data_IF_863078647410
#
_entry.id   IF_863078647410
#
_cell.length_a   1.000
_cell.length_b   1.000
_cell.length_c   1.000
_cell.angle_alpha   90.00
_cell.angle_beta   90.00
_cell.angle_gamma   90.00
#
_symmetry.space_group_name_H-M   'P 1'
#
loop_
_entity.id
_entity.type
_entity.pdbx_description
1 polymer ?
#
# COMPACT_ATOMS: atom_id res chain seq x y z
N UNK A 1 -9.40 -18.27 0.77
CA UNK A 1 -9.72 -16.96 -0.04
C UNK A 1 -8.56 -16.72 -0.98
N UNK A 2 -8.88 -16.38 -2.29
CA UNK A 2 -8.10 -15.49 -3.00
C UNK A 2 -8.43 -14.20 -2.99
N UNK A 3 -6.96 -13.39 -3.40
CA UNK A 3 -6.72 -11.94 -3.06
C UNK A 3 -6.53 -11.73 -4.68
N UNK A 4 -7.30 -11.43 -5.21
CA UNK A 4 -6.92 -10.38 -6.57
C UNK A 4 -7.53 -9.73 -7.04
N UNK A 5 -6.77 -8.58 -8.32
CA UNK A 5 -7.12 -7.73 -8.63
C UNK A 5 -6.22 -6.33 -7.87
N UNK A 6 -6.76 -5.19 -7.59
CA UNK A 6 -6.48 -3.93 -7.04
C UNK A 6 -7.02 -3.94 -5.71
N UNK A 7 -5.65 -3.46 -4.60
CA UNK A 7 -6.17 -3.30 -3.18
C UNK A 7 -5.11 -2.08 -3.28
N UNK A 8 -6.27 -0.66 -2.41
CA UNK A 8 -5.46 0.42 -2.04
C UNK A 8 -4.78 0.33 -1.06
N UNK A 9 -3.16 0.89 -0.73
CA UNK A 9 -2.61 0.78 0.01
C UNK A 9 -3.04 2.57 0.95
N UNK A 10 -4.74 2.36 1.08
CA UNK A 10 -4.69 3.33 2.16
C UNK A 10 -4.37 4.48 2.77
N UNK A 11 -4.01 5.58 2.68
CA UNK A 11 -3.58 6.91 3.43
C UNK A 11 -4.12 7.21 4.37
N UNK A 12 -3.85 7.72 5.88
CA UNK A 12 -3.84 7.87 7.09
C UNK A 12 -4.24 9.33 6.93
N UNK A 13 -5.25 10.03 6.60
CA UNK A 13 -5.90 11.69 6.69
C UNK A 13 -5.08 12.19 8.32
N UNK A 14 -4.85 13.65 8.47
CA UNK A 14 -4.79 14.25 9.49
C UNK A 14 -5.38 15.15 9.66
N UNK A 15 -5.78 16.00 10.29
CA UNK A 15 -6.36 17.28 11.02
C UNK A 15 -5.41 18.39 11.19
N UNK A 16 -5.07 19.44 10.89
CA UNK A 16 -4.09 20.36 11.36
C UNK A 16 -3.84 20.38 12.75
N UNK A 17 -4.39 20.02 14.04
CA UNK A 17 -3.72 19.48 15.02
C UNK A 17 -3.24 17.79 15.68
N UNK A 18 -2.77 17.47 14.12
CA UNK A 18 -2.04 16.26 14.07
C UNK A 18 -3.03 14.90 14.32
N UNK A 19 -4.19 15.13 14.76
CA UNK A 19 -4.79 13.80 15.16
C UNK A 19 -5.75 13.42 13.89
N UNK A 20 -6.17 12.09 13.60
CA UNK A 20 -6.84 11.24 12.70
C UNK A 20 -8.04 12.28 12.04
N UNK A 21 -8.17 13.00 10.58
CA UNK A 21 -9.52 13.05 9.91
C UNK A 21 -10.61 11.82 9.60
N UNK A 22 -11.06 11.65 10.22
CA UNK A 22 -12.05 10.36 9.99
C UNK A 22 -13.28 10.76 9.10
N UNK A 23 -13.28 12.25 8.92
CA UNK A 23 -13.85 12.95 7.88
C UNK A 23 -13.64 12.83 6.31
N UNK A 24 -12.04 13.14 6.60
CA UNK A 24 -11.64 13.04 5.40
C UNK A 24 -11.19 11.28 5.01
N UNK A 25 -10.83 10.43 6.07
CA UNK A 25 -10.92 9.10 5.60
C UNK A 25 -11.92 8.26 5.31
N UNK A 26 -13.16 8.65 5.23
CA UNK A 26 -14.46 8.32 5.13
C UNK A 26 -14.82 8.64 4.04
N UNK A 27 -14.48 10.10 3.20
CA UNK A 27 -14.73 10.75 1.66
C UNK A 27 -13.76 9.42 0.77
N UNK A 28 -12.06 9.30 1.13
CA UNK A 28 -11.75 8.37 1.23
C UNK A 28 -11.86 6.97 0.68
N UNK A 29 -12.37 6.17 1.78
CA UNK A 29 -12.86 4.93 1.34
C UNK A 29 -14.09 4.57 0.75
N UNK A 30 -15.23 5.72 0.80
CA UNK A 30 -16.25 5.94 -0.21
C UNK A 30 -16.22 6.21 -1.67
N UNK A 31 -15.18 6.97 -1.95
CA UNK A 31 -14.56 6.84 -3.59
C UNK A 31 -13.69 5.50 -3.65
N UNK A 32 -12.99 5.12 -3.21
CA UNK A 32 -12.14 3.86 -3.42
C UNK A 32 -13.46 2.80 -3.69
N UNK A 33 -14.29 2.30 -2.83
CA UNK A 33 -15.72 1.54 -2.79
C UNK A 33 -16.53 2.39 -4.00
N UNK A 34 -16.88 3.68 -4.31
CA UNK A 34 -17.74 3.63 -6.04
C UNK A 34 -17.00 3.35 -7.00
N UNK A 35 -15.41 3.54 -6.73
CA UNK A 35 -14.60 3.56 -8.22
C UNK A 35 -14.31 1.83 -8.62
N UNK A 36 -14.99 1.05 -7.37
CA UNK A 36 -15.06 -0.70 -7.34
C UNK A 36 -13.77 -1.42 -7.23
N UNK A 37 -12.94 -0.87 -6.54
CA UNK A 37 -11.96 -1.38 -5.73
C UNK A 37 -11.76 -2.94 -5.47
N UNK A 38 -10.76 -3.89 -5.65
CA UNK A 38 -11.31 -4.95 -4.72
C UNK A 38 -11.22 -5.51 -3.43
N UNK A 39 -10.43 -4.09 -3.07
CA UNK A 39 -9.85 -4.22 -1.44
C UNK A 39 -8.97 -2.97 -1.18
N UNK A 40 -9.19 -2.51 0.50
CA UNK A 40 -8.57 -1.75 0.58
C UNK A 40 -7.44 -2.50 1.91
N UNK A 41 -6.24 -1.65 1.97
CA UNK A 41 -5.51 -2.12 2.90
C UNK A 41 -5.24 -1.01 3.93
N UNK A 42 -5.87 -1.06 5.08
CA UNK A 42 -6.36 0.01 6.02
C UNK A 42 -4.44 -0.45 6.75
N UNK A 43 -4.39 1.10 7.17
CA UNK A 43 -2.92 0.99 8.29
C UNK A 43 -1.96 0.20 8.48
N UNK A 44 -1.48 0.32 6.67
CA UNK A 44 0.00 -0.21 6.09
C UNK A 44 0.87 0.61 6.51
N UNK A 45 2.19 0.87 5.54
CA UNK A 45 2.75 1.68 5.26
C UNK A 45 2.72 2.76 5.04
N UNK A 46 1.67 3.28 3.75
CA UNK A 46 0.81 4.44 3.39
C UNK A 46 0.03 5.04 4.22
N UNK A 47 -0.28 3.98 5.56
CA UNK A 47 -1.29 4.27 6.41
C UNK A 47 -0.67 5.32 7.55
N UNK A 48 0.74 5.76 7.17
CA UNK A 48 1.61 5.88 8.48
C UNK A 48 1.20 5.16 9.74
N UNK A 49 1.44 3.63 9.57
CA UNK A 49 1.44 2.51 10.77
C UNK A 49 2.47 3.06 12.15
N UNK A 50 3.67 3.51 12.01
CA UNK A 50 4.82 3.53 12.88
C UNK A 50 4.35 4.70 13.84
N UNK A 51 3.23 5.82 13.27
CA UNK A 51 3.15 7.26 14.00
C UNK A 51 2.10 7.16 14.73
N UNK A 52 0.96 6.39 14.40
CA UNK A 52 -0.60 5.95 14.99
C UNK A 52 0.17 5.32 16.56
N UNK A 53 -0.90 5.77 17.38
CA UNK A 53 -1.10 5.20 18.57
C UNK A 53 -1.48 3.86 18.57
N UNK A 54 -1.80 2.92 19.15
CA UNK A 54 -1.97 1.37 19.31
C UNK A 54 -3.56 1.94 19.28
N UNK A 55 -4.60 2.69 20.28
CA UNK A 55 -5.63 3.26 20.31
C UNK A 55 -6.33 3.80 18.57
N UNK A 56 -5.10 4.80 18.16
CA UNK A 56 -5.51 5.55 16.89
C UNK A 56 -5.66 3.82 15.30
N UNK A 57 -4.82 2.94 15.55
CA UNK A 57 -4.05 2.17 15.02
C UNK A 57 -6.17 1.22 14.74
N UNK A 58 -6.19 1.18 15.29
CA UNK A 58 -7.61 -0.15 16.20
C UNK A 58 -8.55 1.24 15.41
N UNK A 59 -8.46 2.48 15.41
CA UNK A 59 -9.93 3.10 15.64
C UNK A 59 -10.13 3.60 13.81
N UNK A 60 -8.62 3.48 13.30
CA UNK A 60 -8.16 3.45 11.65
C UNK A 60 -8.86 2.33 11.10
N UNK A 61 -8.98 1.05 11.54
CA UNK A 61 -8.79 0.05 11.03
C UNK A 61 -10.14 -0.32 11.47
N UNK A 62 -11.31 0.41 11.97
CA UNK A 62 -12.21 -0.12 12.70
C UNK A 62 -12.97 0.96 12.08
N UNK A 63 -12.98 1.86 11.73
CA UNK A 63 -13.55 2.75 10.46
C UNK A 63 -13.64 2.87 9.32
N UNK A 64 -12.33 2.21 8.61
CA UNK A 64 -12.06 1.31 7.46
C UNK A 64 -13.17 0.64 7.49
N UNK A 65 -13.43 0.00 8.15
CA UNK A 65 -14.85 -1.60 7.70
C UNK A 65 -15.68 -1.07 8.17
N UNK A 66 -16.00 0.21 9.23
CA UNK A 66 -17.49 0.50 9.09
C UNK A 66 -17.62 1.38 7.90
N UNK A 67 -16.63 2.11 7.20
CA UNK A 67 -17.22 2.99 5.95
C UNK A 67 -17.24 2.39 4.43
N UNK A 68 -16.04 1.17 4.66
CA UNK A 68 -16.06 0.28 3.40
C UNK A 68 -17.92 -0.70 2.96
N UNK A 69 -18.42 -0.70 4.47
CA UNK A 69 -19.88 -1.22 4.35
C UNK A 69 -19.42 -2.48 3.66
N UNK A 70 -18.75 -3.65 3.63
CA UNK A 70 -18.36 -4.83 2.83
C UNK A 70 -18.42 -4.56 1.35
N UNK A 71 -18.43 -3.36 0.50
CA UNK A 71 -17.95 -3.00 -0.65
C UNK A 71 -16.82 -3.88 -1.17
N UNK A 72 -16.02 -3.74 -0.49
CA UNK A 72 -14.66 -4.57 -0.98
C UNK A 72 -13.67 -4.87 0.38
N UNK A 73 -12.87 -5.57 -0.39
CA UNK A 73 -11.97 -6.54 1.33
C UNK A 73 -11.44 -5.83 1.96
N UNK A 74 -11.30 -6.17 3.16
CA UNK A 74 -10.65 -5.08 3.76
C UNK A 74 -9.22 -6.26 4.63
N UNK A 75 -8.15 -5.47 3.94
CA UNK A 75 -6.88 -6.17 4.56
C UNK A 75 -6.63 -5.17 5.83
N UNK A 76 -6.16 -5.74 7.20
CA UNK A 76 -5.75 -4.84 7.69
C UNK A 76 -3.94 -4.64 8.24
N UNK A 77 -2.97 -3.92 8.44
CA UNK A 77 -2.18 -3.96 8.61
C UNK A 77 -1.54 -3.81 10.05
N UNK A 78 -1.60 -4.83 10.12
CA UNK A 78 -0.95 -5.43 12.10
C UNK A 78 0.18 -6.26 12.17
N UNK A 79 1.34 -5.95 11.29
CA UNK A 79 2.68 -6.21 10.81
C UNK A 79 3.76 -5.35 11.84
N UNK A 80 4.55 -5.79 12.67
CA UNK A 80 5.58 -5.28 13.42
C UNK A 80 6.97 -6.26 13.45
N UNK A 81 7.93 -5.16 13.74
CA UNK A 81 9.09 -6.07 13.93
C UNK A 81 9.39 -6.99 15.47
N UNK A 82 8.43 -6.73 16.21
CA UNK A 82 8.33 -7.44 17.71
C UNK A 82 6.82 -8.64 16.98
N UNK A 83 7.42 -10.15 17.54
CA UNK A 83 6.46 -10.80 17.23
C UNK A 83 4.86 -10.67 18.26
N UNK A 84 5.24 -10.30 19.36
CA UNK A 84 4.23 -10.33 20.14
C UNK A 84 3.38 -8.88 19.83
N UNK A 85 3.74 -8.17 19.53
CA UNK A 85 3.18 -6.50 19.22
C UNK A 85 1.89 -6.80 17.80
N UNK A 86 3.01 -8.13 16.81
CA UNK A 86 2.54 -8.24 15.88
C UNK A 86 0.57 -9.20 16.17
N UNK A 87 1.27 -10.03 17.08
CA UNK A 87 0.13 -10.89 17.49
C UNK A 87 -0.97 -9.90 18.71
N UNK A 88 -0.87 -8.96 19.37
CA UNK A 88 -1.30 -8.37 20.06
C UNK A 88 -2.47 -7.40 18.82
N UNK A 89 -1.84 -6.59 18.07
CA UNK A 89 -2.37 -6.17 16.60
C UNK A 89 -3.49 -6.83 15.89
N UNK A 90 -3.08 -8.05 15.81
CA UNK A 90 -3.68 -9.17 14.63
C UNK A 90 -5.37 -9.63 15.41
N UNK A 91 -4.91 -9.65 17.01
CA UNK A 91 -5.97 -10.48 17.72
C UNK A 91 -6.74 -9.28 17.93
N UNK A 92 -6.65 -8.04 17.98
CA UNK A 92 -7.06 -6.96 18.46
C UNK A 92 -8.53 -6.67 17.26
N UNK A 93 -7.98 -6.83 15.75
CA UNK A 93 -8.50 -7.08 14.67
C UNK A 93 -9.36 -8.15 14.60
N UNK A 94 -9.05 -9.57 14.90
CA UNK A 94 -9.57 -10.33 14.58
C UNK A 94 -10.96 -10.51 15.63
N UNK A 95 -10.80 -10.05 17.39
CA UNK A 95 -11.93 -9.11 17.96
C UNK A 95 -12.74 -8.51 17.85
N UNK A 96 -11.99 -7.37 16.46
CA UNK A 96 -13.15 -6.13 15.97
C UNK A 96 -14.05 -6.76 15.04
N UNK A 97 -13.57 -7.86 14.05
CA UNK A 97 -14.76 -8.74 13.13
C UNK A 97 -14.13 -7.66 11.48
N UNK A 98 -14.98 -7.83 10.43
CA UNK A 98 -14.72 -7.61 9.65
C UNK A 98 -13.10 -7.38 8.62
N UNK A 99 -12.71 -7.65 8.98
CA UNK A 99 -11.32 -7.92 8.25
C UNK A 99 -11.22 -8.90 7.33
N UNK A 100 -10.72 -9.20 6.11
CA UNK A 100 -10.69 -10.70 5.49
C UNK A 100 -9.43 -10.99 5.16
N UNK A 101 -8.16 -10.09 5.73
CA UNK A 101 -7.01 -10.27 5.79
C UNK A 101 -6.22 -9.36 6.37
N UNK A 102 -4.67 -9.96 7.08
CA UNK A 102 -3.85 -8.86 7.91
C UNK A 102 -2.56 -9.10 6.69
N UNK A 103 -1.92 -7.88 6.55
CA UNK A 103 -0.85 -7.55 5.76
C UNK A 103 0.73 -7.73 7.05
N UNK A 104 1.02 -8.46 7.07
CA UNK A 104 2.71 -9.02 7.35
C UNK A 104 3.82 -8.52 7.37
N UNK A 105 3.89 -7.43 7.72
CA UNK A 105 5.17 -6.92 7.11
C UNK A 105 6.69 -7.30 7.65
N UNK A 106 7.78 -7.77 6.91
CA UNK A 106 8.86 -8.40 7.06
C UNK A 106 9.38 -7.39 8.22
N UNK A 107 9.41 -8.53 9.44
CA UNK A 107 9.95 -7.37 10.73
C UNK A 107 11.61 -6.36 10.09
N UNK A 108 11.61 -5.64 10.83
CA UNK A 108 12.38 -4.40 10.04
C UNK A 108 13.43 -4.07 11.38
N UNK A 109 14.22 -3.71 10.76
CA UNK A 109 15.57 -3.37 11.84
C UNK A 109 16.20 -4.50 12.19
N UNK A 110 15.57 -5.00 13.26
CA UNK A 110 16.15 -6.40 14.02
C UNK A 110 16.50 -7.73 12.89
N UNK A 111 16.34 -7.80 11.74
CA UNK A 111 16.80 -8.33 10.54
C UNK A 111 16.92 -9.80 11.25
N UNK A 112 15.64 -10.67 11.43
CA UNK A 112 16.21 -12.27 11.81
C UNK A 112 16.38 -12.94 10.72
N UNK A 113 16.65 -14.02 11.08
CA UNK A 113 16.94 -15.33 10.37
C UNK A 113 15.86 -15.68 9.68
N UNK A 114 16.48 -16.60 9.01
CA UNK A 114 15.00 -17.62 8.22
C UNK A 114 14.34 -18.15 9.08
N UNK A 115 14.88 -18.85 10.15
CA UNK A 115 14.30 -19.46 11.06
C UNK A 115 13.15 -18.15 12.15
N UNK A 116 13.68 -17.57 12.61
CA UNK A 116 13.09 -16.70 13.25
C UNK A 116 11.82 -15.92 12.21
N UNK A 117 12.49 -15.18 11.36
CA UNK A 117 10.88 -14.57 10.07
C UNK A 117 10.08 -16.53 9.96
N UNK A 118 10.07 -17.37 9.83
CA UNK A 118 9.37 -18.34 9.67
C UNK A 118 8.06 -18.73 11.07
N UNK A 119 8.92 -18.95 12.09
CA UNK A 119 8.71 -18.69 13.03
C UNK A 119 7.36 -17.55 13.63
N UNK A 120 8.20 -16.50 13.32
CA UNK A 120 7.58 -14.93 13.65
C UNK A 120 5.48 -15.09 12.66
N UNK A 121 6.00 -15.67 11.36
CA UNK A 121 4.86 -15.15 10.19
C UNK A 121 3.53 -16.64 10.62
N UNK A 122 4.15 -17.49 11.52
CA UNK A 122 3.53 -19.04 12.01
C UNK A 122 3.04 -18.84 12.75
N UNK A 123 3.46 -18.04 13.80
CA UNK A 123 2.64 -17.63 14.84
C UNK A 123 1.80 -16.59 15.00
N UNK A 124 2.01 -15.55 13.99
CA UNK A 124 0.65 -14.94 13.34
C UNK A 124 -0.52 -16.12 12.90
N UNK A 125 0.16 -16.45 11.55
CA UNK A 125 -0.78 -17.18 11.16
C UNK A 125 -1.78 -18.25 11.84
N UNK A 126 -1.10 -18.73 12.87
CA UNK A 126 -1.94 -19.90 13.67
C UNK A 126 -3.27 -18.50 14.73
N UNK A 127 -3.46 -17.72 14.21
CA UNK A 127 -4.44 -17.08 15.17
C UNK A 127 -5.42 -16.87 14.42
N UNK A 128 -5.90 -17.85 12.89
CA UNK A 128 -6.87 -17.38 12.66
C UNK A 128 -6.97 -16.69 11.14
N UNK A 129 -6.57 -15.53 11.17
CA UNK A 129 -6.98 -14.55 9.85
C UNK A 129 -6.30 -14.86 8.88
N UNK A 130 -6.46 -14.68 7.77
CA UNK A 130 -5.76 -15.01 6.38
C UNK A 130 -4.33 -14.11 6.68
N UNK A 131 -3.28 -14.07 6.68
CA UNK A 131 -2.20 -13.77 6.17
C UNK A 131 -1.81 -13.30 4.70
N UNK A 132 -1.27 -12.31 4.41
CA UNK A 132 -0.53 -11.74 3.45
C UNK A 132 0.79 -11.42 3.88
N UNK A 133 1.84 -12.26 2.96
CA UNK A 133 3.68 -12.15 3.93
C UNK A 133 3.42 -10.80 2.86
N UNK A 134 4.70 -9.57 3.58
CA UNK A 134 4.81 -8.29 3.00
C UNK A 134 6.31 -8.46 3.11
N UNK A 135 6.94 -8.51 1.58
CA UNK A 135 8.62 -8.56 1.18
C UNK A 135 8.90 -7.21 0.48
N UNK A 136 9.58 -6.96 1.71
CA UNK A 136 9.93 -5.48 1.14
C UNK A 136 11.56 -4.67 1.78
N UNK A 137 12.32 -5.63 1.34
CA UNK A 137 13.31 -5.46 1.62
C UNK A 137 14.05 -4.31 1.69
N UNK A 138 13.82 -2.94 1.07
CA UNK A 138 14.43 -1.74 0.98
C UNK A 138 13.89 -0.67 1.65
N UNK A 139 12.94 -1.27 2.63
CA UNK A 139 12.54 -0.89 4.33
C UNK A 139 13.08 -1.69 5.50
N UNK A 140 12.67 -3.00 5.05
CA UNK A 140 12.65 -3.81 6.49
C UNK A 140 14.18 -4.31 6.17
N UNK A 141 15.44 -3.69 5.65
CA UNK A 141 16.49 -4.43 5.79
C UNK A 141 17.10 -5.82 5.35
N UNK A 142 16.09 -6.35 5.48
CA UNK A 142 15.87 -7.93 4.82
C UNK A 142 14.89 -8.71 4.12
N UNK A 143 14.90 -9.61 3.23
CA UNK A 143 14.32 -10.22 2.53
C UNK A 143 13.57 -11.37 2.60
N UNK A 144 12.55 -11.77 2.82
CA UNK A 144 12.03 -13.34 2.95
C UNK A 144 12.25 -13.99 1.58
N UNK A 145 13.40 -15.08 2.70
CA UNK A 145 14.04 -15.95 1.31
C UNK A 145 12.81 -16.79 0.81
N UNK A 146 12.63 -17.80 -0.32
CA UNK A 146 12.13 -18.08 -1.16
C UNK A 146 11.89 -19.56 -0.44
N UNK A 147 12.80 -20.18 -0.01
CA UNK A 147 12.77 -21.32 0.71
C UNK A 147 11.63 -21.45 2.35
N UNK A 148 12.08 -19.74 2.93
CA UNK A 148 10.88 -19.04 4.06
C UNK A 148 9.35 -18.98 3.60
N UNK A 149 9.27 -18.66 2.17
CA UNK A 149 7.99 -18.86 1.66
C UNK A 149 7.30 -19.85 1.42
N UNK A 150 8.28 -20.78 0.61
CA UNK A 150 7.80 -22.38 0.57
C UNK A 150 7.15 -23.08 1.53
N UNK A 151 7.95 -22.54 2.97
CA UNK A 151 7.16 -23.59 4.15
C UNK A 151 6.24 -22.83 4.68
N UNK A 152 5.87 -21.49 4.87
CA UNK A 152 4.68 -20.92 5.24
C UNK A 152 3.62 -20.70 4.37
N UNK A 153 3.88 -21.10 2.85
CA UNK A 153 2.58 -21.27 1.91
C UNK A 153 1.73 -22.30 2.49
N UNK A 154 2.24 -23.63 3.35
CA UNK A 154 1.81 -25.26 3.23
C UNK A 154 0.80 -24.20 4.92
N UNK A 155 1.03 -23.29 5.20
CA UNK A 155 0.11 -23.01 6.29
C UNK A 155 -1.27 -22.29 5.76
N UNK A 156 -2.24 -22.56 5.86
CA UNK A 156 -3.52 -22.74 5.32
C UNK A 156 -4.42 -21.23 5.44
N UNK A 157 -3.80 -20.60 6.36
CA UNK A 157 -4.16 -18.81 6.39
C UNK A 157 -2.86 -18.19 5.90
N UNK A 158 -1.77 -18.50 5.91
CA UNK A 158 -0.62 -18.06 4.92
C UNK A 158 -1.14 -17.68 3.59
N UNK A 159 -2.20 -16.69 2.53
CA UNK A 159 -3.07 -17.58 1.76
C UNK A 159 -2.29 -16.31 0.62
N UNK A 160 -1.40 -15.52 0.97
CA UNK A 160 -0.80 -14.43 -0.64
C UNK A 160 0.48 -13.69 0.04
N UNK A 161 1.63 -13.42 -0.45
CA UNK A 161 2.30 -12.93 -0.48
C UNK A 161 2.66 -11.33 -1.38
N UNK A 162 2.66 -9.83 -0.76
CA UNK A 162 2.90 -9.01 -1.22
C UNK A 162 4.43 -8.87 -1.50
N UNK A 163 4.66 -8.85 -3.03
CA UNK A 163 6.12 -8.79 -3.73
C UNK A 163 6.63 -7.53 -3.87
N UNK A 164 7.30 -6.18 -3.25
CA UNK A 164 8.07 -4.98 -3.46
C UNK A 164 9.57 -4.89 -3.30
N UNK A 165 10.04 -6.08 -3.78
CA UNK A 165 11.71 -6.01 -3.92
C UNK A 165 12.01 -5.57 -5.11
N UNK A 166 10.98 -4.84 -6.15
CA UNK A 166 11.68 -4.80 -7.20
C UNK A 166 12.02 -5.58 -8.41
N UNK A 167 11.42 -6.62 -8.47
CA UNK A 167 11.78 -8.04 -9.43
C UNK A 167 11.49 -8.59 -9.92
N UNK A 168 10.33 -8.50 -10.76
CA UNK A 168 9.67 -9.48 -11.54
C UNK A 168 9.95 -10.87 -11.78
N UNK A 169 11.52 -11.48 -11.71
CA UNK A 169 12.40 -12.81 -11.86
C UNK A 169 11.74 -13.10 -10.14
N UNK A 170 11.69 -12.52 -9.21
CA UNK A 170 11.20 -12.99 -8.36
C UNK A 170 9.78 -13.86 -7.89
N UNK A 171 8.79 -13.16 -8.39
CA UNK A 171 7.75 -13.79 -8.52
C UNK A 171 7.77 -14.75 -9.51
N UNK A 172 8.41 -14.79 -10.65
CA UNK A 172 8.69 -15.49 -11.55
C UNK A 172 9.23 -17.26 -10.55
N UNK A 173 10.59 -16.66 -9.48
CA UNK A 173 10.73 -18.05 -9.10
C UNK A 173 9.41 -18.28 -8.21
N UNK A 174 8.86 -17.30 -7.42
CA UNK A 174 7.83 -18.31 -6.07
C UNK A 174 6.73 -18.76 -7.04
N UNK A 175 6.33 -18.37 -8.39
CA UNK A 175 5.09 -18.45 -9.07
C UNK A 175 5.93 -20.22 -9.47
N UNK A 176 7.09 -20.36 -10.08
CA UNK A 176 7.60 -21.56 -10.28
C UNK A 176 7.23 -22.79 -9.43
N UNK A 177 7.56 -22.73 -8.00
CA UNK A 177 7.56 -23.45 -6.82
C UNK A 177 6.40 -23.54 -6.42
N UNK A 178 5.40 -22.40 -6.30
CA UNK A 178 4.39 -22.16 -5.72
C UNK A 178 3.34 -21.84 -7.26
N UNK A 179 2.78 -22.56 -8.40
CA UNK A 179 1.80 -22.15 -9.33
C UNK A 179 0.42 -21.49 -8.36
N UNK A 180 -0.25 -22.12 -7.49
CA UNK A 180 -0.98 -21.93 -7.21
C UNK A 180 -1.49 -20.45 -5.67
N UNK A 181 0.46 -20.36 -5.25
CA UNK A 181 -0.25 -19.15 -4.24
C UNK A 181 -0.39 -17.60 -4.82
N UNK A 182 -0.65 -17.17 -4.57
CA UNK A 182 -1.29 -15.65 -4.59
C UNK A 182 -0.26 -14.70 -4.37
N UNK A 183 0.64 -14.23 -5.89
CA UNK A 183 1.73 -12.93 -5.53
C UNK A 183 0.94 -11.90 -5.67
N UNK A 184 0.89 -10.46 -5.07
CA UNK A 184 0.43 -9.56 -5.36
C UNK A 184 1.76 -8.48 -5.82
N UNK A 185 1.48 -7.31 -6.58
CA UNK A 185 2.54 -6.94 -6.49
C UNK A 185 2.86 -5.45 -5.50
N UNK A 186 3.91 -4.93 -4.97
CA UNK A 186 3.80 -3.96 -3.86
C UNK A 186 4.15 -2.85 -4.47
N UNK A 187 4.86 -2.48 -6.04
CA UNK A 187 5.29 -1.46 -6.63
C UNK A 187 3.73 -1.52 -8.33
N UNK A 188 3.65 0.17 -8.12
CA UNK A 188 2.61 0.34 -9.31
C UNK A 188 3.44 -0.32 -10.74
N UNK A 189 4.27 0.35 -10.75
CA UNK A 189 4.48 0.22 -11.96
C UNK A 189 5.36 -0.72 -12.33
N UNK A 190 5.68 -2.12 -11.88
CA UNK A 190 6.21 -3.17 -11.93
C UNK A 190 4.84 -3.77 -12.38
N UNK A 191 3.43 -3.78 -11.83
CA UNK A 191 2.54 -4.42 -11.73
C UNK A 191 2.10 -5.22 -13.22
N UNK A 192 2.07 -4.19 -14.47
CA UNK A 192 1.90 -4.91 -15.67
C UNK A 192 2.76 -6.32 -15.98
N UNK A 193 4.27 -5.57 -15.52
CA UNK A 193 5.19 -6.95 -16.06
C UNK A 193 5.27 -8.11 -14.99
N UNK A 194 4.71 -7.94 -13.52
CA UNK A 194 4.68 -9.13 -13.02
C UNK A 194 3.32 -9.88 -12.92
N UNK A 195 2.16 -9.10 -13.22
CA UNK A 195 0.84 -9.93 -13.60
C UNK A 195 1.39 -10.75 -14.84
N UNK A 196 2.10 -10.66 -15.90
CA UNK A 196 2.76 -11.32 -17.24
C UNK A 196 3.74 -12.84 -17.05
N UNK A 197 3.57 -12.75 -15.61
CA UNK A 197 4.61 -13.96 -15.15
C UNK A 197 3.64 -14.38 -13.67
N UNK A 198 2.59 -13.95 -13.73
CA UNK A 198 1.62 -14.68 -12.83
C UNK A 198 1.57 -14.27 -11.86
N UNK A 199 1.62 -12.60 -11.30
CA UNK A 199 1.37 -12.61 -10.30
C UNK A 199 -0.52 -11.93 -10.46
N UNK A 200 -1.42 -11.79 -9.19
CA UNK A 200 -2.56 -11.90 -9.77
C UNK A 200 -3.51 -10.11 -9.42
N UNK A 201 -2.44 -9.45 -9.20
CA UNK A 201 -3.00 -7.67 -8.77
C UNK A 201 -1.75 -6.96 -8.35
N UNK A 202 -2.57 -6.19 -7.21
CA UNK A 202 -1.41 -4.92 -6.78
C UNK A 202 -1.98 -4.82 -5.47
N UNK A 203 -0.78 -4.61 -4.41
CA UNK A 203 -1.75 -3.23 -3.32
C UNK A 203 -0.79 -1.99 -3.79
N UNK A 204 -1.56 -1.15 -4.05
CA UNK A 204 -1.48 -0.22 -4.97
C UNK A 204 -1.13 0.94 -3.84
N UNK A 205 -0.35 2.31 -4.51
CA UNK A 205 -0.28 3.67 -3.69
C UNK A 205 -1.13 4.30 -4.83
N UNK A 206 -1.08 4.45 -6.21
CA UNK A 206 -1.50 5.01 -7.19
C UNK A 206 -2.94 5.23 -6.85
N UNK A 207 -3.12 3.77 -6.49
CA UNK A 207 -5.31 3.69 -6.48
C UNK A 207 -5.28 4.79 -5.77
N UNK A 208 -4.73 5.75 -4.64
CA UNK A 208 -5.55 6.32 -4.14
C UNK A 208 -5.98 8.13 -4.66
N UNK A 209 -5.27 7.86 -5.90
CA UNK A 209 -5.67 8.93 -6.96
C UNK A 209 -6.84 8.54 -7.94
N UNK A 210 -6.25 7.20 -8.40
CA UNK A 210 -6.78 7.09 -9.83
C UNK A 210 -7.16 5.58 -9.50
N UNK A 211 -8.05 5.00 -8.70
CA UNK A 211 -9.21 3.86 -8.36
C UNK A 211 -9.29 2.72 -9.63
N UNK A 212 -9.93 4.11 -10.33
CA UNK A 212 -10.92 3.14 -11.13
C UNK A 212 -9.86 2.60 -12.67
N UNK A 213 -8.96 3.45 -12.96
CA UNK A 213 -7.99 3.66 -13.71
C UNK A 213 -6.69 2.35 -13.57
N UNK A 214 -6.75 2.45 -12.43
CA UNK A 214 -5.59 1.62 -11.60
C UNK A 214 -6.36 -0.02 -11.78
N UNK A 215 -7.69 -0.05 -11.30
CA UNK A 215 -8.44 -1.36 -11.43
C UNK A 215 -8.66 -2.12 -12.96
N UNK A 216 -8.81 -1.10 -13.83
CA UNK A 216 -8.97 -1.22 -15.11
C UNK A 216 -7.84 -1.53 -15.67
N UNK A 217 -6.60 -0.87 -15.46
CA UNK A 217 -5.84 -1.80 -15.73
C UNK A 217 -5.43 -2.64 -15.49
N UNK A 218 -5.55 -3.64 -13.70
CA UNK A 218 -5.32 -4.66 -13.13
C UNK A 218 -6.41 -5.29 -14.20
N UNK A 219 -7.29 -5.14 -14.33
CA UNK A 219 -8.45 -6.16 -15.01
C UNK A 219 -8.05 -6.74 -15.71
N UNK A 220 -7.92 -6.06 -17.12
CA UNK A 220 -7.43 -5.88 -18.53
C UNK A 220 -6.15 -6.74 -18.37
N UNK A 221 -5.49 -6.83 -17.74
CA UNK A 221 -4.10 -7.09 -17.76
C UNK A 221 -4.47 -9.01 -17.21
N UNK A 222 -5.03 -9.04 -15.79
CA UNK A 222 -5.86 -10.36 -15.48
C UNK A 222 -6.60 -11.38 -17.04
N UNK A 223 -7.23 -10.95 -17.35
CA UNK A 223 -8.38 -10.84 -18.52
C UNK A 223 -7.08 -11.63 -20.13
N UNK A 224 -6.05 -11.41 -19.65
CA UNK A 224 -5.12 -11.49 -20.78
C UNK A 224 -5.08 -10.43 -21.60
N UNK A 225 -5.57 -9.01 -21.84
CA UNK A 225 -5.42 -7.80 -22.83
C UNK A 225 -4.53 -7.23 -22.45
N UNK A 226 -3.27 -7.85 -22.12
CA UNK A 226 -2.38 -6.83 -22.24
C UNK A 226 -1.86 -5.55 -22.77
N UNK A 227 -2.34 -5.21 -24.23
CA UNK A 227 -2.49 -4.27 -25.26
C UNK A 227 -3.16 -3.18 -24.47
N UNK A 228 -4.77 -4.01 -24.43
CA UNK A 228 -5.57 -2.48 -23.52
C UNK A 228 -4.40 -2.00 -22.17
N UNK A 229 -4.44 -3.16 -21.35
CA UNK A 229 -3.49 -2.88 -20.21
C UNK A 229 -2.07 -1.90 -19.77
N UNK A 230 -1.72 -1.77 -21.51
CA UNK A 230 -0.71 -1.12 -21.22
C UNK A 230 -0.73 0.25 -22.01
N UNK A 231 -1.91 0.54 -22.40
CA UNK A 231 -2.39 1.57 -22.71
C UNK A 231 -2.37 2.79 -20.93
N UNK A 232 -2.89 1.74 -20.42
CA UNK A 232 -3.00 2.48 -18.74
C UNK A 232 -1.86 2.70 -18.39
N UNK A 233 -0.38 1.94 -18.02
CA UNK A 233 0.61 2.05 -17.56
C UNK A 233 1.50 2.94 -18.48
N UNK A 234 1.21 3.09 -19.55
CA UNK A 234 1.48 4.25 -20.16
C UNK A 234 1.15 5.60 -19.98
N UNK A 235 0.15 5.69 -19.85
CA UNK A 235 -0.51 7.00 -19.84
C UNK A 235 0.04 7.37 -18.37
N UNK A 236 -0.13 6.35 -16.96
CA UNK A 236 0.30 7.09 -15.94
C UNK A 236 1.63 6.46 -15.19
N UNK A 237 2.71 6.19 -16.15
CA UNK A 237 4.07 5.77 -15.70
C UNK A 237 4.40 6.92 -14.88
N UNK A 238 4.54 8.33 -15.48
CA UNK A 238 5.15 9.52 -14.86
C UNK A 238 4.43 9.65 -13.09
N UNK A 239 3.11 9.52 -13.26
CA UNK A 239 2.48 9.28 -11.61
C UNK A 239 3.20 8.06 -10.70
N UNK A 240 3.42 7.12 -11.53
CA UNK A 240 3.65 5.95 -10.42
C UNK A 240 4.72 6.41 -10.27
N UNK A 241 5.96 6.97 -10.96
CA UNK A 241 7.12 7.29 -10.36
C UNK A 241 7.46 8.16 -9.78
N UNK A 242 6.71 9.24 -9.16
CA UNK A 242 6.54 10.49 -8.76
C UNK A 242 6.17 10.40 -7.90
N UNK A 243 5.43 9.35 -7.22
CA UNK A 243 4.57 8.62 -6.20
C UNK A 243 5.66 8.45 -5.18
N UNK A 244 7.06 8.17 -5.65
CA UNK A 244 7.89 7.45 -5.11
C UNK A 244 9.59 8.38 -5.24
N UNK A 245 9.72 9.33 -5.27
CA UNK A 245 10.66 10.34 -6.23
C UNK A 245 11.09 11.02 -4.37
N UNK A 246 10.08 10.62 -3.56
CA UNK A 246 10.38 11.00 -2.30
C UNK A 246 9.72 9.64 -1.41
N UNK A 247 10.09 9.44 -0.04
CA UNK A 247 9.52 8.50 1.03
C UNK A 247 7.95 8.46 0.62
N UNK A 248 7.33 7.25 0.22
CA UNK A 248 6.43 7.13 0.91
C UNK A 248 5.88 6.97 2.28
N UNK A 249 4.62 7.32 2.34
CA UNK A 249 3.48 8.07 1.96
C UNK A 249 3.64 9.33 1.25
N UNK A 250 4.76 10.39 1.33
CA UNK A 250 4.85 11.74 1.51
C UNK A 250 4.48 12.10 -0.01
N UNK A 251 4.63 11.86 -1.16
CA UNK A 251 4.33 12.02 -2.49
C UNK A 251 2.65 11.70 -2.25
N UNK A 252 2.40 10.56 -2.34
CA UNK A 252 0.85 10.29 -2.56
C UNK A 252 -0.02 11.24 -1.38
N UNK A 253 0.49 11.68 -0.52
CA UNK A 253 -0.26 12.96 0.16
C UNK A 253 -0.18 13.88 -0.05
N UNK A 254 0.89 14.23 -0.53
CA UNK A 254 1.03 15.93 -1.21
C UNK A 254 0.37 16.00 -2.12
N UNK A 255 0.45 14.84 -2.99
CA UNK A 255 -0.70 14.70 -4.43
C UNK A 255 -2.40 14.90 -4.03
N UNK A 256 -2.49 14.40 -3.49
CA UNK A 256 -3.99 14.07 -2.37
C UNK A 256 -4.09 15.61 -1.56
N UNK A 257 -3.36 16.06 -1.01
CA UNK A 257 -3.56 17.63 -0.58
C UNK A 257 -3.78 18.53 -1.46
N UNK A 258 -2.80 18.36 -3.00
CA UNK A 258 -3.07 19.28 -3.95
C UNK A 258 -4.35 18.75 -4.83
N UNK A 259 -5.32 18.41 -4.24
CA UNK A 259 -6.31 17.42 -4.86
C UNK A 259 -7.60 18.00 -4.14
N UNK A 260 -7.60 18.87 -3.31
CA UNK A 260 -8.29 19.35 -1.91
C UNK A 260 -8.57 17.75 -0.91
N UNK A 261 -8.01 16.91 -1.04
CA UNK A 261 -8.80 16.10 -0.27
C UNK A 261 -8.88 16.22 1.17
N UNK A 262 -7.94 16.29 1.72
CA UNK A 262 -7.65 16.57 3.36
C UNK A 262 -6.60 18.00 3.48
N UNK A 263 -6.03 18.08 4.66
CA UNK A 263 -5.12 18.68 5.11
C UNK A 263 -3.57 18.34 4.84
N UNK A 264 -2.52 19.19 4.61
CA UNK A 264 -1.08 18.70 4.09
C UNK A 264 -0.58 18.58 5.78
N UNK A 265 -0.86 17.68 6.19
CA UNK A 265 -0.24 17.20 7.13
C UNK A 265 0.39 15.57 7.50
N UNK A 266 1.58 15.74 8.43
CA UNK A 266 2.53 14.43 8.57
C UNK A 266 2.95 14.19 9.73
N UNK A 267 2.89 13.47 10.68
CA UNK A 267 3.46 13.07 11.69
C UNK A 267 5.48 12.73 11.69
N UNK A 268 6.48 13.23 12.36
CA UNK A 268 7.21 13.09 12.20
C UNK A 268 7.34 11.66 12.85
N UNK A 269 8.63 10.77 11.89
CA UNK A 269 9.69 11.59 11.51
C UNK A 269 9.15 12.18 9.67
N UNK A 270 8.28 11.67 9.21
CA UNK A 270 7.89 12.19 8.16
C UNK A 270 7.33 13.56 8.13
N UNK A 271 7.54 14.91 7.23
CA UNK A 271 7.26 15.84 6.98
C UNK A 271 6.76 16.15 5.40
N UNK A 272 6.66 17.59 5.09
CA UNK A 272 6.15 17.73 3.94
C UNK A 272 7.14 18.24 3.27
N UNK A 273 7.57 17.25 1.81
CA UNK A 273 8.44 17.12 0.73
C UNK A 273 8.82 18.45 0.30
N UNK A 274 9.89 18.93 -0.42
CA UNK A 274 10.96 20.23 -0.98
C UNK A 274 9.15 20.76 -1.67
N UNK A 275 9.81 22.19 -2.04
CA UNK A 275 8.83 22.69 -3.24
C UNK A 275 9.07 22.21 -4.64
N UNK A 276 10.55 22.01 -4.95
CA UNK A 276 10.87 21.08 -6.49
C UNK A 276 9.97 19.85 -6.92
N UNK A 277 10.10 18.85 -5.83
CA UNK A 277 9.15 17.76 -6.09
C UNK A 277 7.44 17.93 -5.54
N UNK A 278 7.12 18.85 -4.66
CA UNK A 278 5.59 19.46 -5.02
C UNK A 278 5.57 19.86 -6.10
N UNK A 279 6.09 21.09 -7.02
CA UNK A 279 5.56 21.15 -8.42
C UNK A 279 5.20 20.27 -9.56
N UNK A 280 6.61 19.43 -9.02
CA UNK A 280 6.70 18.13 -10.13
C UNK A 280 5.56 17.32 -10.25
N UNK A 281 5.05 17.25 -8.97
CA UNK A 281 3.67 16.49 -8.80
C UNK A 281 3.13 16.83 -9.27
N UNK A 282 2.43 18.36 -8.78
CA UNK A 282 0.97 19.40 -9.46
C UNK A 282 1.44 19.06 -10.83
N UNK A 283 2.67 18.91 -11.95
CA UNK A 283 2.73 19.24 -13.39
C UNK A 283 2.35 17.92 -13.65
N UNK A 284 2.42 16.85 -13.05
CA UNK A 284 2.48 15.28 -13.17
C UNK A 284 0.58 15.10 -13.39
N UNK A 285 -0.39 15.83 -12.41
CA UNK A 285 -1.26 15.45 -11.63
C UNK A 285 -2.26 16.44 -12.96
N UNK A 286 -1.55 17.63 -13.77
CA UNK A 286 -2.26 18.48 -14.92
C UNK A 286 -1.96 17.95 -16.23
N UNK A 287 -0.84 16.91 -16.53
CA UNK A 287 -0.35 16.49 -17.41
C UNK A 287 -1.91 15.03 -17.53
N UNK A 288 -2.07 14.74 -16.53
CA UNK A 288 -3.59 13.84 -16.32
C UNK A 288 -4.38 14.30 -16.73
N UNK A 289 -4.97 15.04 -16.57
CA UNK A 289 -6.16 16.21 -16.39
C UNK A 289 -6.83 16.08 -15.12
N UNK A 290 -6.14 15.16 -13.86
CA UNK A 290 -6.52 15.03 -12.80
C UNK A 290 -6.72 16.88 -11.95
N UNK A 291 -7.73 16.71 -11.83
CA UNK A 291 -8.13 17.70 -11.14
C UNK A 291 -7.26 18.41 -9.70
N UNK A 292 -6.49 18.96 -9.34
CA UNK A 292 -5.71 20.02 -8.51
C UNK A 292 -6.01 21.15 -8.51
N UNK A 293 -7.39 21.49 -7.28
CA UNK A 293 -7.85 22.77 -6.78
C UNK A 293 -6.74 23.45 -5.83
N UNK A 294 -5.77 23.16 -5.51
CA UNK A 294 -4.38 23.61 -4.80
C UNK A 294 -3.31 24.17 -5.88
N UNK A 295 -3.12 24.99 -5.95
CA UNK A 295 -1.86 25.66 -6.84
C UNK A 295 -0.77 25.83 -5.36
N UNK A 296 0.60 25.36 -6.33
CA UNK A 296 1.86 25.53 -5.60
C UNK A 296 1.99 26.84 -6.27
N UNK A 297 2.68 27.93 -4.91
CA UNK A 297 2.73 29.22 -5.46
C UNK A 297 4.19 29.19 -5.51
N UNK A 298 4.87 29.06 -6.78
CA UNK A 298 6.27 29.39 -6.90
C UNK A 298 6.78 30.32 -5.60
N UNK A 299 7.60 29.71 -4.95
CA UNK A 299 8.57 30.64 -3.79
C UNK A 299 9.50 30.96 -5.06
N UNK A 300 9.59 32.43 -5.27
CA UNK A 300 10.34 33.44 -6.16
C UNK A 300 11.88 33.27 -5.84
N UNK A 301 12.35 32.39 -6.72
CA UNK A 301 13.62 32.07 -6.78
C UNK A 301 14.38 33.38 -5.52
N UNK A 302 14.70 33.42 -4.63
CA UNK A 302 15.68 34.26 -3.59
C UNK A 302 16.92 34.09 -4.45
N UNK A 303 17.17 35.70 -5.27
CA UNK A 303 18.39 35.76 -5.73
C UNK A 303 19.32 35.31 -5.00
N UNK A 304 20.27 34.37 -4.32
CA UNK A 304 21.52 34.13 -4.17
C UNK A 304 22.79 34.88 -4.92
N UNK A 305 22.28 36.33 -5.18
CA UNK A 305 23.87 36.86 -5.61
C UNK A 305 22.78 38.24 -5.62
N UNK A 306 23.94 38.80 -4.05
CA UNK A 306 24.21 40.20 -3.57
C UNK A 306 25.18 40.07 -2.35
N UNK A 307 26.27 40.01 -3.00
CA UNK A 307 27.80 40.89 -2.11
C UNK A 307 28.31 39.85 -1.48
#
# INVERSE_FOLDING_TARGET
>A
MKLKGTITALVTPFCKNGTVDYGALKALVEEQTSAGIEGICSVGTSGESPTLSHDEHHEVIAKTIEYAAGKCKIVAGTGANSTSEALSLTKAVIEMGGADATLQVTPYYNKPNSEGLYRHFMTVADLGLPVILYNVPGRAGKEIPLDVVVRLAKHPNVVAIKEAAGSVERVSAIKNVLPDFTVLSGDDSLTLPMISVGAEGVISVASNLIPREMSDMVRMALAGDFAGALKYHRKYYNLFHDLFIDVNPVMVKEALWLMGKFERVFRLPLCETDDAKLELCGATLESLSIEAYRTVIPVPLRSFFSS
#
